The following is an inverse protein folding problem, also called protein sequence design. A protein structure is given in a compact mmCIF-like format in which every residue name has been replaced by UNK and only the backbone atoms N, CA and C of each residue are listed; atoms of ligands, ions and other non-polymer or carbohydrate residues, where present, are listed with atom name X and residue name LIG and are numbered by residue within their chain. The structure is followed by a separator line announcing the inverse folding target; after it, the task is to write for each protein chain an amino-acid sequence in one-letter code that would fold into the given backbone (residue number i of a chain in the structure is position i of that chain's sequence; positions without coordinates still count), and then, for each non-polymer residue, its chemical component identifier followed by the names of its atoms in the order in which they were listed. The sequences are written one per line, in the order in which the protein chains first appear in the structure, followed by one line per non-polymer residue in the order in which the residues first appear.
data_IF_620476196601
#
_entry.id   IF_620476196601
#
_cell.length_a   1.000
_cell.length_b   1.000
_cell.length_c   1.000
_cell.angle_alpha   90.00
_cell.angle_beta   90.00
_cell.angle_gamma   90.00
#
_symmetry.space_group_name_H-M   'P 1'
#
loop_
_entity.id
_entity.type
_entity.pdbx_description
1 polymer ?
#
# COMPACT_ATOMS: atom_id res chain seq x y z
N UNK A 1 -56.22 -25.27 19.69
CA UNK A 1 -54.87 -25.61 20.11
C UNK A 1 -53.78 -26.05 19.25
N UNK A 2 -53.20 -25.24 19.72
CA UNK A 2 -51.43 -25.21 19.28
C UNK A 2 -51.24 -25.28 17.78
N UNK A 3 -50.14 -24.88 17.42
CA UNK A 3 -48.80 -24.10 17.97
C UNK A 3 -48.01 -23.51 16.85
N UNK A 4 -47.87 -21.86 16.64
CA UNK A 4 -46.78 -21.46 16.41
C UNK A 4 -45.58 -21.85 16.62
N UNK A 5 -44.98 -22.43 15.25
CA UNK A 5 -43.36 -23.23 15.58
C UNK A 5 -43.01 -22.18 14.44
N UNK A 6 -42.21 -21.01 14.68
CA UNK A 6 -41.40 -20.49 13.82
C UNK A 6 -39.85 -20.65 14.31
N UNK A 7 -39.16 -21.25 13.51
CA UNK A 7 -38.17 -21.89 13.93
C UNK A 7 -36.67 -20.48 13.34
N UNK A 8 -36.77 -20.26 14.63
CA UNK A 8 -35.75 -18.88 15.06
C UNK A 8 -34.20 -19.70 14.83
N UNK A 9 -34.07 -20.73 13.55
CA UNK A 9 -32.89 -21.53 13.52
C UNK A 9 -31.53 -20.41 13.22
N UNK A 10 -31.10 -20.45 14.67
CA UNK A 10 -29.68 -19.93 14.95
C UNK A 10 -28.84 -19.08 14.06
N UNK A 11 -28.73 -18.11 14.51
CA UNK A 11 -27.52 -16.88 13.58
C UNK A 11 -26.20 -17.57 14.41
N UNK A 12 -25.99 -18.89 14.20
CA UNK A 12 -24.74 -18.89 15.46
C UNK A 12 -23.71 -19.53 14.43
N UNK A 13 -23.40 -18.72 13.35
CA UNK A 13 -22.43 -18.65 12.34
C UNK A 13 -21.73 -17.27 12.06
N UNK A 14 -22.17 -16.32 13.31
CA UNK A 14 -21.42 -15.04 13.08
C UNK A 14 -20.18 -14.44 13.77
N UNK A 15 -19.22 -15.28 14.21
CA UNK A 15 -18.24 -14.60 15.30
C UNK A 15 -16.84 -15.14 14.55
N UNK A 16 -16.60 -16.24 13.55
CA UNK A 16 -15.85 -16.23 13.19
C UNK A 16 -15.78 -15.00 11.83
N UNK A 17 -16.50 -15.18 11.13
CA UNK A 17 -16.61 -14.26 9.58
C UNK A 17 -16.00 -13.18 9.89
N UNK A 18 -16.20 -12.23 10.76
CA UNK A 18 -15.90 -10.48 11.43
C UNK A 18 -14.23 -10.82 11.26
N UNK A 19 -14.00 -11.44 11.96
CA UNK A 19 -12.25 -11.53 11.94
C UNK A 19 -11.63 -11.91 11.38
N UNK A 20 -12.55 -13.52 10.51
CA UNK A 20 -11.40 -13.65 8.92
C UNK A 20 -11.73 -13.10 8.04
N UNK A 21 -12.53 -12.02 7.86
CA UNK A 21 -12.67 -11.02 6.76
C UNK A 21 -11.84 -9.65 7.21
N UNK A 22 -11.72 -9.13 8.62
CA UNK A 22 -10.68 -8.39 9.01
C UNK A 22 -9.47 -8.44 8.45
N UNK A 23 -9.02 -9.97 8.30
CA UNK A 23 -7.70 -10.58 8.62
C UNK A 23 -6.89 -10.31 6.80
N UNK A 24 -8.75 -11.10 6.51
CA UNK A 24 -8.34 -11.25 4.92
C UNK A 24 -8.29 -9.72 4.30
N UNK A 25 -9.13 -8.56 4.86
CA UNK A 25 -9.01 -7.50 4.15
C UNK A 25 -7.56 -6.68 4.61
N UNK A 26 -6.74 -7.11 6.24
CA UNK A 26 -5.88 -6.62 6.05
C UNK A 26 -4.96 -7.00 4.79
N UNK A 27 -4.38 -8.78 4.93
CA UNK A 27 -3.59 -9.28 3.83
C UNK A 27 -3.80 -8.75 2.64
N UNK A 28 -4.98 -8.59 1.79
CA UNK A 28 -4.63 -8.02 1.18
C UNK A 28 -4.76 -6.72 0.54
N UNK A 29 -5.30 -5.94 1.62
CA UNK A 29 -4.69 -4.15 1.29
C UNK A 29 -2.85 -4.23 1.74
N UNK A 30 -2.01 -5.12 2.28
CA UNK A 30 -1.06 -5.01 2.58
C UNK A 30 -0.31 -5.77 1.37
N UNK A 31 -0.39 -6.44 0.47
CA UNK A 31 -0.27 -7.23 -0.78
C UNK A 31 -0.16 -6.38 -1.60
N UNK A 32 -1.44 -4.89 -1.84
CA UNK A 32 -1.50 -3.95 -2.39
C UNK A 32 -0.64 -2.76 -2.00
N UNK A 33 -0.40 -3.00 -0.43
CA UNK A 33 0.78 -1.53 -0.25
C UNK A 33 2.19 -1.96 -0.66
N UNK A 34 2.78 -3.15 -0.95
CA UNK A 34 4.46 -3.78 -1.15
C UNK A 34 4.49 -3.22 -2.01
N UNK A 35 4.00 -2.51 -4.14
CA UNK A 35 4.71 -2.11 -4.64
C UNK A 35 5.02 -0.22 -4.21
N UNK A 36 4.10 0.18 -3.27
CA UNK A 36 4.28 1.39 -3.09
C UNK A 36 5.08 1.52 -2.04
N UNK A 37 5.34 0.67 -1.11
CA UNK A 37 6.38 0.45 0.33
C UNK A 37 7.84 0.07 -0.90
N UNK A 38 8.04 -0.58 -1.98
CA UNK A 38 9.00 -0.43 -2.60
C UNK A 38 9.36 0.72 -3.26
N UNK A 39 8.91 1.21 -3.56
CA UNK A 39 8.75 2.58 -4.38
C UNK A 39 9.44 4.22 -3.60
N UNK A 40 8.53 3.96 -2.42
CA UNK A 40 8.87 4.38 -1.19
C UNK A 40 10.67 4.31 -0.94
N UNK A 41 10.90 2.71 -0.81
CA UNK A 41 12.21 2.81 -0.17
C UNK A 41 13.93 2.72 -1.51
N UNK A 42 12.96 3.04 -2.78
CA UNK A 42 13.61 2.93 -3.85
C UNK A 42 13.96 4.32 -4.17
N UNK A 43 13.30 5.12 -3.91
CA UNK A 43 13.37 6.45 -3.74
C UNK A 43 14.34 6.83 -2.83
N UNK A 44 15.00 6.19 -1.97
CA UNK A 44 16.16 6.32 -0.87
C UNK A 44 17.22 5.31 -1.34
N UNK A 45 17.32 4.73 -2.20
CA UNK A 45 18.34 3.84 -2.79
C UNK A 45 19.54 3.97 -3.92
N UNK A 46 20.31 3.98 -3.69
CA UNK A 46 21.26 4.65 -5.26
C UNK A 46 20.66 3.83 -6.42
N UNK A 47 20.79 4.77 -7.57
CA UNK A 47 19.77 4.43 -9.15
C UNK A 47 20.95 3.17 -9.37
N UNK A 48 21.97 2.56 -8.82
CA UNK A 48 22.56 0.95 -9.27
C UNK A 48 21.72 0.04 -8.09
N UNK A 49 21.58 0.30 -7.15
CA UNK A 49 20.72 -0.63 -6.41
C UNK A 49 18.87 -0.65 -6.31
N UNK A 50 18.34 0.47 -7.37
CA UNK A 50 17.24 0.07 -7.75
C UNK A 50 17.04 -1.19 -8.25
N UNK A 51 18.04 -1.61 -9.59
CA UNK A 51 18.25 -2.57 -10.88
C UNK A 51 18.42 -3.76 -9.85
N UNK A 52 19.23 -4.00 -8.60
CA UNK A 52 20.13 -5.07 -8.10
C UNK A 52 19.07 -6.21 -7.44
N UNK A 53 18.68 -6.83 -7.72
CA UNK A 53 17.38 -7.80 -6.79
C UNK A 53 18.13 -8.54 -5.48
N UNK A 54 19.94 -8.19 -5.35
CA UNK A 54 20.16 -8.59 -4.00
C UNK A 54 19.87 -7.64 -3.17
N UNK A 55 19.78 -6.05 -2.95
CA UNK A 55 19.37 -5.17 -2.19
C UNK A 55 18.05 -5.14 -2.42
N UNK A 56 17.70 -5.95 -1.20
CA UNK A 56 15.90 -5.94 -0.79
C UNK A 56 15.39 -4.26 0.05
N UNK A 57 14.57 -4.64 1.40
CA UNK A 57 14.83 -3.17 1.96
C UNK A 57 15.37 -3.17 3.24
N UNK A 58 16.63 -3.33 3.22
CA UNK A 58 17.96 -3.23 3.98
C UNK A 58 18.86 -2.83 3.12
N UNK A 59 19.08 -1.47 3.26
CA UNK A 59 20.14 -0.23 2.55
C UNK A 59 20.89 0.89 3.40
N UNK A 60 21.55 1.43 2.64
CA UNK A 60 22.03 2.86 3.05
C UNK A 60 21.35 3.49 2.79
N UNK A 61 19.68 4.70 3.23
CA UNK A 61 19.30 5.33 2.73
C UNK A 61 20.47 6.90 1.76
N UNK A 62 19.93 7.45 0.92
CA UNK A 62 20.78 8.50 -0.01
C UNK A 62 19.67 9.22 -0.37
N UNK A 63 19.90 10.54 -0.43
CA UNK A 63 19.11 11.54 -1.07
C UNK A 63 19.11 11.97 -2.58
N UNK A 64 20.04 11.11 -2.98
CA UNK A 64 20.98 11.58 -4.70
C UNK A 64 19.99 11.38 -5.44
N UNK A 65 19.13 10.48 -5.53
CA UNK A 65 18.09 10.71 -6.72
C UNK A 65 16.68 11.79 -6.45
N UNK A 66 16.51 12.36 -5.14
CA UNK A 66 15.86 13.76 -4.91
C UNK A 66 16.55 15.38 -5.42
N UNK A 67 18.18 14.66 -4.92
CA UNK A 67 18.78 15.55 -5.88
C UNK A 67 19.05 16.30 -7.54
N UNK A 68 19.17 14.74 -7.77
CA UNK A 68 19.19 14.73 -9.14
C UNK A 68 17.62 15.15 -9.97
N UNK A 69 16.70 14.69 -9.23
CA UNK A 69 15.36 14.86 -10.07
C UNK A 69 15.14 17.07 -9.90
N UNK A 70 15.73 17.22 -8.48
CA UNK A 70 15.21 18.73 -8.39
C UNK A 70 16.35 19.56 -9.20
N UNK A 71 17.47 19.27 -9.15
CA UNK A 71 18.59 19.74 -10.35
C UNK A 71 18.44 20.04 -12.14
N UNK A 72 17.27 18.79 -11.93
CA UNK A 72 17.07 18.94 -13.62
C UNK A 72 15.65 19.69 -13.87
N UNK A 73 14.81 20.33 -12.63
CA UNK A 73 14.11 21.65 -12.80
C UNK A 73 12.83 21.18 -13.34
N UNK A 74 12.65 20.37 -14.18
CA UNK A 74 11.49 19.99 -14.83
C UNK A 74 10.54 19.61 -13.75
N UNK A 75 10.27 19.03 -12.28
CA UNK A 75 9.79 18.49 -11.28
C UNK A 75 8.92 19.70 -10.66
N UNK A 76 9.44 21.23 -10.56
CA UNK A 76 9.10 22.12 -10.16
C UNK A 76 7.97 22.61 -11.30
N UNK A 77 8.76 23.05 -12.41
CA UNK A 77 7.63 23.22 -13.47
C UNK A 77 6.63 22.55 -13.66
N UNK A 78 6.67 20.94 -13.46
CA UNK A 78 5.43 20.37 -13.86
C UNK A 78 4.99 20.38 -12.64
N UNK A 79 4.92 20.28 -11.39
CA UNK A 79 4.07 20.33 -10.36
C UNK A 79 3.51 22.23 -10.62
N UNK A 80 4.12 23.12 -10.80
CA UNK A 80 3.42 23.88 -10.80
C UNK A 80 2.39 24.18 -12.00
N UNK A 81 2.36 23.79 -13.04
CA UNK A 81 1.59 23.61 -13.97
C UNK A 81 0.17 22.85 -13.56
N UNK A 82 0.82 21.70 -12.67
CA UNK A 82 -0.91 20.58 -12.35
C UNK A 82 -1.44 21.67 -11.38
N UNK A 83 -1.06 22.34 -10.46
CA UNK A 83 -1.46 23.58 -9.81
C UNK A 83 -2.72 24.14 -10.09
N UNK A 84 -1.68 24.69 -11.67
CA UNK A 84 -3.14 26.06 -11.96
C UNK A 84 -4.18 24.74 -12.82
N UNK A 85 -3.40 23.91 -13.99
CA UNK A 85 -4.91 23.08 -14.59
C UNK A 85 -5.46 22.34 -13.95
N UNK A 86 -4.82 21.17 -12.73
CA UNK A 86 -5.83 20.14 -12.28
C UNK A 86 -7.00 20.88 -11.21
#
# INVERSE_FOLDING_TARGET
MSATLSPARARRGRRLGPWLRGIAITVVTLVFALPVVWMFAAAFKTNVQVTDPSVGLWFTPTLDNFRAVVEAGQIVRSMGNSLLVG
#
